data_IF_895003602633
#
_entry.id   IF_895003602633
#
_cell.length_a   1.000
_cell.length_b   1.000
_cell.length_c   1.000
_cell.angle_alpha   90.00
_cell.angle_beta   90.00
_cell.angle_gamma   90.00
#
_symmetry.space_group_name_H-M   'P 1'
#
loop_
_entity.id
_entity.type
_entity.pdbx_description
1 polymer ?
#
# COMPACT_ATOMS: atom_id res chain seq x y z
N UNK A 1 -14.90 25.05 -1.28
CA UNK A 1 -13.47 24.48 -1.46
C UNK A 1 -14.30 24.14 -3.15
N UNK A 2 -13.81 24.36 -3.99
CA UNK A 2 -13.57 23.70 -5.59
C UNK A 2 -13.76 22.11 -5.09
N UNK A 3 -14.79 21.61 -5.56
CA UNK A 3 -15.53 20.04 -5.27
C UNK A 3 -14.07 19.00 -5.87
N UNK A 4 -13.48 18.85 -4.69
CA UNK A 4 -12.46 17.92 -5.50
C UNK A 4 -12.72 16.90 -5.80
N UNK A 5 -14.00 15.92 -5.89
CA UNK A 5 -14.28 14.94 -6.75
C UNK A 5 -14.37 15.40 -8.22
N UNK A 6 -14.82 16.88 -8.41
CA UNK A 6 -14.55 17.14 -10.14
C UNK A 6 -13.22 17.70 -10.51
N UNK A 7 -12.34 17.78 -9.61
CA UNK A 7 -10.89 18.08 -10.09
C UNK A 7 -10.22 16.76 -10.33
N UNK A 8 -10.51 15.83 -9.44
CA UNK A 8 -9.89 14.26 -9.66
C UNK A 8 -10.11 13.53 -11.02
N UNK A 9 -11.45 13.77 -11.14
CA UNK A 9 -12.49 13.15 -12.29
C UNK A 9 -11.87 13.96 -13.12
N UNK A 10 -11.79 15.07 -13.67
CA UNK A 10 -11.16 15.93 -14.76
C UNK A 10 -9.58 15.52 -15.17
N UNK A 11 -8.55 15.00 -14.02
CA UNK A 11 -7.12 14.89 -13.83
C UNK A 11 -7.72 12.98 -14.94
N UNK A 12 -7.98 12.89 -13.87
CA UNK A 12 -8.25 11.01 -14.59
C UNK A 12 -8.68 11.54 -16.03
N UNK A 13 -9.41 11.94 -16.63
CA UNK A 13 -9.98 12.07 -17.84
C UNK A 13 -8.50 12.96 -19.08
N UNK A 14 -8.19 13.62 -18.27
CA UNK A 14 -7.06 14.07 -18.98
C UNK A 14 -5.83 13.30 -19.07
N UNK A 15 -5.74 12.62 -18.00
CA UNK A 15 -4.39 11.52 -18.14
C UNK A 15 -4.93 10.36 -18.96
N UNK A 16 -6.08 10.02 -18.89
CA UNK A 16 -6.35 8.68 -20.17
C UNK A 16 -6.51 9.56 -21.31
N UNK A 17 -6.09 10.62 -21.94
CA UNK A 17 -6.24 11.35 -23.23
C UNK A 17 -5.02 11.32 -23.52
N UNK A 18 -3.57 11.51 -22.37
CA UNK A 18 -2.35 11.84 -22.79
C UNK A 18 -1.86 10.16 -23.38
N UNK A 19 -2.64 9.22 -21.95
CA UNK A 19 -1.97 7.59 -22.60
C UNK A 19 -2.48 7.17 -23.82
N UNK A 20 -3.66 7.44 -24.23
CA UNK A 20 -4.56 7.10 -25.69
C UNK A 20 -3.55 7.34 -26.72
N UNK A 21 -2.80 8.82 -26.79
CA UNK A 21 -1.84 9.05 -27.26
C UNK A 21 -0.85 8.14 -27.68
N UNK A 22 -0.39 7.77 -26.53
CA UNK A 22 0.84 7.32 -26.76
C UNK A 22 0.40 5.28 -26.80
N UNK A 23 -0.66 5.30 -27.29
CA UNK A 23 -1.36 3.53 -27.28
C UNK A 23 -1.48 3.02 -26.19
N UNK A 24 -1.92 3.67 -25.11
CA UNK A 24 -2.06 2.74 -23.92
C UNK A 24 -3.39 2.93 -23.56
N UNK A 25 -4.04 1.36 -23.34
CA UNK A 25 -5.43 1.68 -22.67
C UNK A 25 -5.26 1.26 -21.36
N UNK A 26 -5.77 2.18 -20.82
CA UNK A 26 -5.62 2.74 -19.10
C UNK A 26 -6.51 1.91 -18.31
N UNK A 27 -8.25 2.12 -19.29
CA UNK A 27 -9.11 0.67 -18.25
C UNK A 27 -8.72 -0.59 -18.66
N UNK A 28 -7.98 -1.22 -19.61
CA UNK A 28 -7.43 -1.94 -19.85
C UNK A 28 -6.27 -1.98 -18.73
N UNK A 29 -5.46 -1.63 -18.30
CA UNK A 29 -4.20 -1.47 -17.51
C UNK A 29 -4.85 -1.85 -16.15
N UNK A 30 -5.82 -0.92 -15.86
CA UNK A 30 -6.06 -1.19 -14.54
C UNK A 30 -7.21 -2.28 -13.92
N UNK A 31 -7.98 -2.88 -14.91
CA UNK A 31 -8.65 -4.52 -15.33
C UNK A 31 -7.08 -4.74 -14.69
N UNK A 32 -6.09 -5.39 -15.82
CA UNK A 32 -5.13 -5.85 -14.99
C UNK A 32 -4.54 -6.01 -13.65
N UNK A 33 -4.47 -4.36 -13.31
CA UNK A 33 -3.19 -4.46 -11.81
C UNK A 33 -4.50 -4.28 -10.84
N UNK A 34 -5.97 -4.92 -10.99
CA UNK A 34 -6.57 -5.49 -9.54
C UNK A 34 -6.29 -6.52 -9.52
N UNK A 35 -6.18 -7.74 -10.45
CA UNK A 35 -5.94 -8.88 -10.25
C UNK A 35 -4.33 -9.20 -10.22
N UNK A 36 -3.63 -8.24 -9.87
CA UNK A 36 -1.72 -8.85 -9.24
C UNK A 36 -2.29 -8.66 -7.87
N UNK A 37 -2.03 -9.29 -6.84
CA UNK A 37 -2.31 -9.65 -5.48
C UNK A 37 -0.60 -8.95 -5.08
N UNK A 38 -0.88 -8.39 -4.16
CA UNK A 38 0.43 -7.66 -3.49
C UNK A 38 0.42 -8.73 -1.60
N UNK A 39 1.57 -9.27 -1.50
CA UNK A 39 1.87 -9.97 -0.50
C UNK A 39 2.17 -8.72 0.82
N UNK A 40 1.71 -8.60 1.67
CA UNK A 40 2.06 -7.87 2.86
C UNK A 40 2.61 -8.89 3.77
N UNK A 41 3.50 -8.26 4.53
CA UNK A 41 3.86 -8.83 5.59
C UNK A 41 3.34 -8.81 7.06
N UNK A 42 3.23 -9.66 7.58
CA UNK A 42 2.39 -10.01 8.71
C UNK A 42 2.81 -9.20 9.85
N UNK A 43 4.39 -9.20 10.05
CA UNK A 43 5.11 -8.98 11.20
C UNK A 43 5.36 -7.46 11.40
N UNK A 44 4.97 -6.94 10.75
CA UNK A 44 4.82 -5.08 10.21
C UNK A 44 4.04 -4.39 11.49
N UNK A 45 2.38 -5.34 11.86
CA UNK A 45 1.97 -5.24 12.46
C UNK A 45 2.46 -5.00 14.01
N UNK A 46 3.23 -6.12 14.21
CA UNK A 46 3.75 -6.68 15.77
C UNK A 46 4.75 -6.18 16.09
N UNK A 47 5.61 -5.93 15.23
CA UNK A 47 7.52 -5.07 15.10
C UNK A 47 8.04 -6.37 15.43
N UNK A 48 8.00 -7.32 14.85
CA UNK A 48 8.57 -8.83 14.31
C UNK A 48 8.32 -9.42 15.98
N UNK A 49 7.04 -9.04 16.51
CA UNK A 49 6.98 -9.33 17.93
C UNK A 49 6.41 -11.43 18.11
N UNK A 50 5.92 -11.85 17.22
CA UNK A 50 5.61 -13.23 17.13
C UNK A 50 4.48 -13.60 18.21
N UNK A 51 4.21 -14.94 18.09
CA UNK A 51 3.54 -15.60 19.35
C UNK A 51 4.50 -16.26 20.11
N UNK A 52 5.62 -17.20 19.69
CA UNK A 52 6.26 -18.06 20.19
C UNK A 52 7.14 -17.41 22.13
N UNK A 53 7.68 -15.65 21.72
CA UNK A 53 8.42 -15.56 22.33
C UNK A 53 7.85 -14.31 22.86
N UNK A 54 7.10 -13.52 23.88
CA UNK A 54 6.56 -12.12 24.31
C UNK A 54 7.57 -11.52 24.56
N UNK A 55 8.27 -10.59 24.36
CA UNK A 55 9.53 -9.56 24.52
C UNK A 55 10.81 -10.06 24.33
N UNK A 56 10.88 -10.86 23.35
CA UNK A 56 12.21 -11.06 22.82
C UNK A 56 12.55 -9.91 21.77
N UNK A 57 13.81 -9.06 21.64
CA UNK A 57 14.08 -8.88 20.72
C UNK A 57 14.31 -9.42 19.35
N UNK A 58 13.48 -8.91 18.37
CA UNK A 58 14.13 -9.67 16.87
C UNK A 58 15.50 -10.16 17.28
N UNK A 59 15.90 -11.04 16.44
CA UNK A 59 17.38 -11.80 16.59
C UNK A 59 18.01 -11.09 15.19
N UNK A 60 19.13 -12.03 14.83
CA UNK A 60 19.35 -11.62 13.57
C UNK A 60 19.87 -10.45 13.22
N UNK A 61 20.10 -9.55 13.46
CA UNK A 61 20.52 -7.91 13.18
C UNK A 61 19.53 -7.35 12.72
N UNK A 62 18.10 -7.80 12.87
CA UNK A 62 16.86 -6.75 12.45
C UNK A 62 16.61 -6.27 13.93
N UNK A 63 16.37 -5.05 13.47
CA UNK A 63 16.07 -3.89 14.53
C UNK A 63 14.22 -3.64 13.79
N UNK A 64 13.19 -3.08 15.02
CA UNK A 64 12.63 -2.02 15.09
C UNK A 64 12.71 -1.36 15.37
N UNK A 65 12.52 0.33 15.32
CA UNK A 65 12.81 1.61 15.78
C UNK A 65 11.30 2.48 16.59
N UNK A 66 11.28 2.79 17.55
CA UNK A 66 10.14 3.58 17.73
C UNK A 66 9.29 2.91 18.75
N UNK A 67 8.49 3.72 19.40
CA UNK A 67 6.92 2.97 20.45
C UNK A 67 5.78 3.27 20.42
N UNK A 68 5.36 3.27 18.71
CA UNK A 68 3.97 4.08 18.25
C UNK A 68 2.87 2.88 19.03
N UNK A 69 1.93 3.37 20.16
CA UNK A 69 0.65 2.26 20.27
C UNK A 69 0.11 1.75 19.76
N UNK A 70 -0.25 1.02 20.07
CA UNK A 70 -1.14 -0.13 19.70
C UNK A 70 -1.17 -1.01 18.23
N UNK A 71 0.43 -1.54 18.29
CA UNK A 71 0.99 -2.89 18.03
C UNK A 71 0.06 -4.45 18.30
N UNK A 72 0.13 -4.87 17.30
CA UNK A 72 -0.87 -6.28 17.39
C UNK A 72 -0.29 -7.37 18.32
N UNK A 73 -0.94 -8.02 19.72
CA UNK A 73 -0.18 -8.83 20.39
C UNK A 73 -1.18 -10.50 20.28
N UNK A 74 -1.96 -10.72 19.41
CA UNK A 74 -2.82 -11.63 19.35
C UNK A 74 -3.01 -11.94 17.85
#
# INVERSE_FOLDING_TARGET
MPNKRKRIERAIGLAKQQYAEAGVDVAAALQQLVRIPVSLHCWQGDDLGGFENVGSAPGGGLVVTGNYPGKART
#
